data_IF_299273961054
#
_entry.id   IF_299273961054
#
_cell.length_a   1.000
_cell.length_b   1.000
_cell.length_c   1.000
_cell.angle_alpha   90.00
_cell.angle_beta   90.00
_cell.angle_gamma   90.00
#
_symmetry.space_group_name_H-M   'P 1'
#
loop_
_entity.id
_entity.type
_entity.pdbx_description
1 polymer ?
#
# COMPACT_ATOMS: atom_id res chain seq x y z
N UNK A 1 42.66 66.62 -26.25
CA UNK A 1 42.68 66.37 -27.49
C UNK A 1 41.52 64.86 -27.12
N UNK A 2 40.42 65.74 -28.06
CA UNK A 2 39.23 64.19 -28.44
C UNK A 2 39.75 64.08 -29.54
N UNK A 3 38.88 62.83 -29.36
CA UNK A 3 39.24 61.48 -30.62
C UNK A 3 37.64 61.34 -30.27
N UNK A 4 36.52 61.46 -31.41
CA UNK A 4 35.54 60.79 -31.58
C UNK A 4 35.59 59.09 -31.89
N UNK A 5 35.38 58.65 -31.09
CA UNK A 5 34.63 57.09 -31.41
C UNK A 5 33.66 57.05 -32.01
N UNK A 6 33.91 55.93 -33.14
CA UNK A 6 32.68 56.05 -34.03
C UNK A 6 31.74 54.52 -33.49
N UNK A 7 30.22 54.66 -33.66
CA UNK A 7 28.98 53.89 -33.05
C UNK A 7 29.55 52.82 -33.82
N UNK A 8 29.71 51.47 -33.63
CA UNK A 8 29.34 50.33 -34.03
C UNK A 8 27.77 50.19 -33.89
N UNK A 9 27.31 50.01 -34.97
CA UNK A 9 25.69 50.02 -35.45
C UNK A 9 25.55 48.33 -35.09
N UNK A 10 25.40 47.37 -33.87
CA UNK A 10 25.01 46.71 -33.41
C UNK A 10 23.13 46.12 -34.29
N UNK A 11 23.62 45.90 -35.64
CA UNK A 11 22.43 44.90 -36.40
C UNK A 11 21.81 43.51 -35.51
N UNK A 12 20.71 44.13 -34.84
CA UNK A 12 19.97 43.31 -33.99
C UNK A 12 19.84 42.05 -35.31
N UNK A 13 20.11 41.07 -34.96
CA UNK A 13 20.00 40.00 -35.48
C UNK A 13 18.40 39.43 -35.55
N UNK A 14 17.67 40.19 -35.95
CA UNK A 14 16.13 39.63 -35.99
C UNK A 14 16.07 38.31 -36.39
N UNK A 15 15.44 37.58 -36.00
CA UNK A 15 15.45 35.95 -36.34
C UNK A 15 14.48 36.00 -37.80
N UNK A 16 14.41 35.11 -38.56
CA UNK A 16 13.83 35.08 -40.05
C UNK A 16 12.21 35.60 -39.84
N UNK A 17 11.90 36.67 -40.14
CA UNK A 17 10.56 37.16 -40.17
C UNK A 17 9.51 36.75 -41.29
N UNK A 18 8.42 36.43 -40.84
CA UNK A 18 7.18 35.67 -41.72
C UNK A 18 6.83 37.31 -43.07
N UNK A 19 7.22 38.48 -42.57
CA UNK A 19 6.85 39.41 -43.25
C UNK A 19 8.48 39.88 -43.63
N UNK A 20 9.37 39.35 -43.75
CA UNK A 20 10.53 39.80 -44.73
C UNK A 20 10.39 39.35 -46.22
N UNK A 21 10.84 40.56 -46.86
CA UNK A 21 10.66 40.13 -48.47
C UNK A 21 11.63 39.58 -48.77
N UNK A 22 12.35 38.53 -48.26
CA UNK A 22 13.20 37.56 -48.90
C UNK A 22 12.38 36.25 -48.59
N UNK A 23 12.24 35.22 -49.74
CA UNK A 23 11.55 34.04 -49.55
C UNK A 23 12.35 33.10 -48.86
N UNK A 24 13.32 32.82 -48.43
CA UNK A 24 14.21 31.93 -47.62
C UNK A 24 13.73 32.71 -46.36
N UNK A 25 13.85 33.25 -45.73
CA UNK A 25 13.32 33.75 -44.34
C UNK A 25 12.54 33.40 -44.36
N UNK A 26 10.99 33.64 -45.03
CA UNK A 26 9.50 33.18 -45.21
C UNK A 26 9.47 31.84 -44.34
N UNK A 27 10.33 30.83 -45.27
CA UNK A 27 10.12 29.85 -45.55
C UNK A 27 10.60 29.52 -44.07
N UNK A 28 12.03 29.56 -43.89
CA UNK A 28 12.55 29.60 -42.02
C UNK A 28 11.79 30.07 -41.10
N UNK A 29 11.05 31.21 -41.25
CA UNK A 29 10.41 31.35 -39.99
C UNK A 29 8.65 30.71 -40.13
N UNK A 30 8.30 30.15 -41.26
CA UNK A 30 6.97 29.32 -41.12
C UNK A 30 7.48 27.94 -40.67
N UNK A 31 8.78 27.39 -40.98
CA UNK A 31 9.10 26.25 -40.04
C UNK A 31 9.39 26.14 -39.08
N UNK A 32 9.87 27.30 -38.55
CA UNK A 32 10.23 27.73 -37.05
C UNK A 32 8.66 27.61 -36.45
N UNK A 33 8.27 28.22 -36.99
CA UNK A 33 6.39 28.03 -36.29
C UNK A 33 5.87 26.95 -36.10
N UNK A 34 5.67 26.21 -37.23
CA UNK A 34 5.49 24.81 -37.46
C UNK A 34 6.09 23.82 -36.58
N UNK A 35 7.20 24.08 -36.31
CA UNK A 35 8.39 23.63 -35.49
C UNK A 35 7.95 23.41 -33.82
N UNK A 36 7.79 24.88 -33.50
CA UNK A 36 6.75 24.99 -32.35
C UNK A 36 5.91 24.29 -31.86
N UNK A 37 4.80 25.00 -32.97
CA UNK A 37 3.49 24.42 -32.77
C UNK A 37 3.12 22.70 -32.62
N UNK A 38 4.17 22.13 -33.20
CA UNK A 38 4.18 20.66 -32.92
C UNK A 38 5.49 20.54 -31.34
N UNK A 39 5.86 21.10 -31.53
CA UNK A 39 6.63 20.44 -29.81
C UNK A 39 5.87 20.77 -28.85
N UNK A 40 4.86 22.44 -28.89
CA UNK A 40 4.06 22.85 -27.91
C UNK A 40 2.41 21.66 -27.86
N UNK A 41 2.52 21.04 -29.05
CA UNK A 41 1.31 19.95 -28.96
C UNK A 41 1.90 18.64 -28.34
N UNK A 42 3.19 18.22 -28.83
CA UNK A 42 3.68 17.04 -28.12
C UNK A 42 3.92 17.43 -26.27
N UNK A 43 3.84 18.37 -25.86
CA UNK A 43 4.12 18.71 -23.89
C UNK A 43 2.84 18.84 -23.59
N UNK A 44 1.58 19.57 -24.42
CA UNK A 44 -0.04 19.33 -23.95
C UNK A 44 0.20 17.68 -23.92
N UNK A 45 0.23 16.53 -24.96
CA UNK A 45 -0.42 15.46 -25.07
C UNK A 45 0.73 14.62 -23.81
N UNK A 46 2.01 15.37 -23.42
CA UNK A 46 2.17 14.74 -22.23
C UNK A 46 2.28 15.03 -21.09
N UNK A 47 1.89 15.89 -20.66
CA UNK A 47 1.07 16.71 -19.71
C UNK A 47 -0.37 15.94 -19.45
N UNK A 48 -1.31 16.10 -20.65
CA UNK A 48 -2.14 14.98 -20.61
C UNK A 48 -2.31 13.66 -19.74
N UNK A 49 -1.36 12.93 -20.48
CA UNK A 49 -1.31 11.97 -20.25
C UNK A 49 -0.14 11.67 -19.05
N UNK A 50 0.27 12.50 -17.99
CA UNK A 50 1.16 12.69 -16.95
C UNK A 50 -0.22 13.15 -16.14
N UNK A 51 -1.24 13.04 -16.30
CA UNK A 51 -2.83 14.10 -15.44
C UNK A 51 -3.26 12.55 -15.33
N UNK A 52 -3.62 12.01 -16.48
CA UNK A 52 -4.70 10.19 -16.68
C UNK A 52 -3.38 9.77 -15.65
N UNK A 53 -2.20 8.98 -15.57
CA UNK A 53 -1.44 8.26 -15.46
C UNK A 53 -1.48 8.82 -13.54
N UNK A 54 -1.43 9.98 -12.86
CA UNK A 54 -1.53 10.28 -11.43
C UNK A 54 -3.05 9.92 -11.39
N UNK A 55 -4.31 10.38 -11.98
CA UNK A 55 -5.29 10.07 -11.59
C UNK A 55 -5.99 8.49 -11.50
N UNK A 56 -5.23 7.88 -12.13
CA UNK A 56 -5.97 6.20 -12.59
C UNK A 56 -5.26 5.25 -10.97
N UNK A 57 -3.77 6.35 -10.12
CA UNK A 57 -3.35 5.65 -9.32
C UNK A 57 -4.09 5.86 -8.07
N UNK A 58 -4.47 7.14 -8.20
CA UNK A 58 -5.38 7.62 -6.73
C UNK A 58 -6.57 7.01 -6.71
N UNK A 59 -7.44 6.55 -7.50
CA UNK A 59 -9.21 6.27 -7.58
C UNK A 59 -9.00 4.65 -7.83
N UNK A 60 -8.18 3.51 -7.70
CA UNK A 60 -7.92 2.28 -7.10
C UNK A 60 -8.62 2.29 -6.10
N UNK A 61 -9.94 2.48 -5.22
CA UNK A 61 -10.08 1.81 -4.09
C UNK A 61 -9.34 0.61 -3.49
N UNK A 62 -8.33 0.53 -3.16
CA UNK A 62 -7.41 -0.31 -2.80
C UNK A 62 -8.45 -1.87 -2.87
N UNK A 63 -8.17 -2.78 -3.81
CA UNK A 63 -8.96 -3.69 -3.80
C UNK A 63 -8.86 -4.85 -2.19
N UNK A 64 -9.62 -5.82 -2.03
CA UNK A 64 -10.01 -5.78 -0.70
C UNK A 64 -8.38 -6.86 -0.44
N UNK A 65 -8.00 -7.70 -1.28
CA UNK A 65 -6.46 -8.31 -1.31
C UNK A 65 -5.65 -7.20 -1.16
N UNK A 66 -5.85 -6.68 -2.04
CA UNK A 66 -4.26 -4.93 -1.87
C UNK A 66 -4.38 -4.96 -0.11
N UNK A 67 -5.58 -4.51 0.42
CA UNK A 67 -5.42 -4.03 1.80
C UNK A 67 -5.01 -4.94 2.47
N UNK A 68 -5.44 -6.48 2.38
CA UNK A 68 -4.63 -7.65 3.21
C UNK A 68 -3.54 -7.85 2.98
N UNK A 69 -2.73 -7.45 1.79
CA UNK A 69 -1.41 -7.41 1.56
C UNK A 69 -0.34 -6.53 2.88
N UNK A 70 -1.23 -5.22 2.51
CA UNK A 70 -0.60 -4.19 3.24
C UNK A 70 -0.94 -4.47 4.83
N UNK A 71 -1.08 -4.87 5.14
CA UNK A 71 -2.42 -5.23 6.66
C UNK A 71 -1.00 -6.26 7.08
N UNK A 72 -0.69 -7.41 5.95
CA UNK A 72 0.16 -8.30 6.40
C UNK A 72 1.31 -8.12 6.99
N UNK A 73 1.87 -6.84 5.53
CA UNK A 73 3.05 -6.83 5.99
C UNK A 73 3.60 -5.50 6.92
N UNK A 74 2.93 -4.78 7.60
CA UNK A 74 2.35 -4.26 8.96
C UNK A 74 2.41 -4.93 9.97
N UNK A 75 1.97 -6.04 10.10
CA UNK A 75 1.72 -6.69 11.26
C UNK A 75 3.28 -7.62 11.00
N UNK A 76 4.22 -8.07 9.75
CA UNK A 76 4.94 -8.67 9.81
C UNK A 76 6.17 -7.35 10.38
N UNK A 77 5.98 -6.39 9.99
CA UNK A 77 7.34 -5.78 10.33
C UNK A 77 7.24 -5.33 11.82
N UNK A 78 5.88 -4.96 12.53
CA UNK A 78 5.34 -5.03 13.72
C UNK A 78 6.40 -6.22 14.80
N UNK A 79 6.20 -7.24 14.04
CA UNK A 79 6.53 -8.62 14.94
C UNK A 79 8.11 -8.42 14.70
N UNK A 80 8.22 -8.27 13.38
CA UNK A 80 10.27 -8.51 13.38
C UNK A 80 10.65 -6.86 14.42
N UNK A 81 10.26 -5.90 14.48
CA UNK A 81 10.57 -4.86 15.43
C UNK A 81 10.27 -5.47 17.06
N UNK A 82 9.40 -5.99 17.42
CA UNK A 82 9.10 -6.49 18.68
C UNK A 82 10.09 -7.73 19.29
N UNK A 83 10.24 -8.65 18.23
CA UNK A 83 11.36 -9.55 18.21
C UNK A 83 12.64 -9.17 18.38
N UNK A 84 13.21 -8.07 17.30
CA UNK A 84 14.47 -7.45 17.82
C UNK A 84 15.02 -6.80 19.17
N UNK A 85 13.35 -6.10 19.67
CA UNK A 85 13.54 -5.36 20.98
C UNK A 85 13.74 -6.71 22.26
N UNK A 86 13.11 -8.07 21.93
CA UNK A 86 13.32 -9.20 22.78
C UNK A 86 14.56 -9.55 23.21
N UNK A 87 15.24 -9.53 21.91
CA UNK A 87 16.81 -10.38 21.88
C UNK A 87 17.70 -9.04 22.05
N UNK A 88 17.28 -7.60 21.87
CA UNK A 88 18.42 -6.45 21.99
C UNK A 88 18.19 -6.85 23.61
N UNK A 89 17.07 -6.39 24.10
CA UNK A 89 17.23 -6.27 25.84
C UNK A 89 18.05 -7.38 26.41
N UNK A 90 18.25 -8.67 26.27
CA UNK A 90 19.42 -9.14 26.65
C UNK A 90 21.46 -8.26 26.61
N UNK A 91 21.34 -8.23 25.30
CA UNK A 91 22.79 -7.19 25.43
C UNK A 91 22.72 -5.96 26.10
N UNK A 92 21.55 -5.23 26.01
CA UNK A 92 21.33 -3.85 27.12
C UNK A 92 21.59 -4.34 28.44
N UNK A 93 21.23 -5.19 28.64
CA UNK A 93 21.11 -5.76 30.40
C UNK A 93 22.67 -6.25 30.47
N UNK A 94 23.45 -6.47 29.53
CA UNK A 94 24.71 -7.15 29.63
C UNK A 94 25.80 -5.92 29.81
N UNK A 95 25.43 -4.39 28.97
CA UNK A 95 26.18 -3.49 28.34
C UNK A 95 26.32 -2.87 29.70
N UNK A 96 25.04 -2.91 30.18
CA UNK A 96 24.81 -2.47 31.79
C UNK A 96 25.48 -3.19 32.82
N UNK A 97 25.45 -4.38 33.24
CA UNK A 97 26.68 -4.76 33.66
C UNK A 97 27.79 -4.26 33.72
N UNK A 98 28.12 -4.64 32.31
CA UNK A 98 29.42 -4.60 32.21
C UNK A 98 29.70 -3.12 32.36
N UNK A 99 29.42 -1.60 32.53
CA UNK A 99 29.22 -0.46 32.30
C UNK A 99 29.64 -0.09 34.46
N UNK A 100 28.34 -1.04 35.05
CA UNK A 100 28.57 -1.00 36.60
C UNK A 100 30.04 -1.71 36.84
N UNK A 101 30.63 -2.79 36.37
CA UNK A 101 31.69 -3.72 36.56
C UNK A 101 33.05 -2.82 35.91
N UNK A 102 32.78 -1.98 35.04
CA UNK A 102 33.97 -1.04 34.80
C UNK A 102 34.47 0.20 35.93
N UNK A 103 33.30 0.69 35.98
CA UNK A 103 33.16 1.75 37.01
C UNK A 103 33.65 1.15 39.13
N UNK A 104 33.01 0.05 38.90
CA UNK A 104 33.71 -0.85 40.48
C UNK A 104 34.80 -1.24 40.27
N UNK A 105 35.00 -1.52 39.33
CA UNK A 105 37.05 -1.76 39.29
C UNK A 105 37.67 -0.67 39.24
N UNK A 106 37.22 0.42 38.52
CA UNK A 106 38.15 1.81 38.80
C UNK A 106 37.91 2.14 40.18
N UNK A 107 37.17 1.87 40.58
CA UNK A 107 37.19 2.54 42.13
C UNK A 107 37.98 1.58 43.11
N UNK A 108 38.20 0.33 43.24
CA UNK A 108 39.20 -0.43 43.61
C UNK A 108 40.73 -0.28 42.87
N UNK A 109 40.77 -0.04 41.78
CA UNK A 109 42.04 0.18 41.47
C UNK A 109 42.30 1.63 41.92
N UNK A 110 41.85 2.77 41.87
CA UNK A 110 41.89 3.81 42.18
C UNK A 110 42.42 4.46 44.63
N UNK A 111 41.91 3.11 44.64
CA UNK A 111 41.82 2.76 46.52
C UNK A 111 43.01 1.58 46.42
N UNK A 112 43.50 0.97 45.73
CA UNK A 112 44.48 -0.15 45.93
C UNK A 112 45.84 1.11 45.60
N UNK A 113 45.87 1.71 44.52
CA UNK A 113 46.72 2.79 44.45
C UNK A 113 46.69 3.66 45.59
N UNK A 114 45.70 4.63 46.42
CA UNK A 114 45.82 4.97 47.74
C UNK A 114 46.62 4.35 48.50
N UNK A 115 46.56 2.80 48.68
CA UNK A 115 47.13 2.34 49.68
C UNK A 115 48.56 1.48 49.50
N UNK A 116 48.74 1.54 47.97
CA UNK A 116 50.45 1.44 48.06
C UNK A 116 50.90 2.96 48.05
N UNK A 117 50.28 4.10 48.04
CA UNK A 117 51.04 5.37 48.35
C UNK A 117 51.23 5.80 49.82
N UNK A 118 50.22 5.42 50.41
CA UNK A 118 49.89 5.62 52.07
C UNK A 118 51.42 4.53 52.75
N UNK A 119 51.07 3.28 51.87
CA UNK A 119 51.86 2.66 52.67
C UNK A 119 53.58 2.89 52.21
N UNK A 120 53.84 2.87 51.13
CA UNK A 120 55.06 3.53 50.51
C UNK A 120 55.76 4.57 51.63
N UNK A 121 55.15 5.45 51.70
CA UNK A 121 55.37 6.88 52.41
C UNK A 121 55.03 6.27 54.04
N UNK A 122 54.51 5.25 54.80
CA UNK A 122 54.67 5.15 56.09
C UNK A 122 56.40 4.23 56.04
N UNK A 123 56.37 3.41 55.27
CA UNK A 123 57.90 2.47 54.87
C UNK A 123 58.78 3.29 55.21
N UNK A 124 58.58 4.34 54.45
CA UNK A 124 59.77 5.16 54.09
C UNK A 124 60.37 6.24 55.36
N UNK A 125 59.39 6.36 56.23
CA UNK A 125 59.33 7.57 57.19
C UNK A 125 60.03 6.14 58.38
N UNK A 126 59.47 5.83 58.49
CA UNK A 126 59.91 4.19 60.00
C UNK A 126 61.14 3.64 58.82
N UNK A 127 61.42 3.69 57.68
CA UNK A 127 63.05 3.40 57.48
C UNK A 127 64.31 4.46 57.68
N UNK A 128 63.57 5.37 57.62
CA UNK A 128 64.35 6.86 57.56
C UNK A 128 64.60 7.09 59.27
N UNK A 129 63.69 6.55 60.13
CA UNK A 129 63.43 6.70 61.61
C UNK A 129 64.79 5.67 62.28
N UNK A 130 64.67 4.53 61.80
CA UNK A 130 65.44 3.01 61.63
C UNK A 130 66.86 3.36 61.68
N UNK A 131 66.74 3.93 60.01
CA UNK A 131 68.39 4.22 59.76
C UNK A 131 68.89 5.16 60.43
N UNK A 132 68.42 6.06 61.15
CA UNK A 132 68.93 7.27 62.04
C UNK A 132 69.31 6.64 63.58
N UNK A 133 68.84 5.85 63.48
CA UNK A 133 69.15 5.18 65.36
C UNK A 133 70.22 4.04 64.81
N UNK A 134 70.79 3.89 64.38
CA UNK A 134 71.95 3.59 64.17
C UNK A 134 73.05 4.30 64.40
N UNK A 135 73.01 5.77 64.13
CA UNK A 135 74.37 6.74 64.33
C UNK A 135 74.16 6.76 65.90
N UNK A 136 73.07 6.41 66.70
CA UNK A 136 72.97 6.68 68.15
C UNK A 136 73.62 5.31 68.81
N UNK A 137 74.02 4.10 67.76
CA UNK A 137 73.54 2.65 68.37
C UNK A 137 75.31 3.10 68.68
N UNK A 138 76.06 3.61 67.47
CA UNK A 138 77.25 3.73 67.45
C UNK A 138 78.10 4.32 68.71
N UNK A 139 77.49 5.28 68.92
CA UNK A 139 77.80 6.25 69.82
C UNK A 139 77.72 5.23 71.31
N UNK A 140 76.88 4.16 71.89
CA UNK A 140 76.66 3.84 72.98
C UNK A 140 78.10 2.94 73.30
N UNK A 141 78.48 3.41 74.96
CA UNK A 141 80.20 2.71 75.30
C UNK A 141 79.49 1.01 76.17
N UNK A 142 78.38 1.32 76.50
CA UNK A 142 78.25 0.76 77.48
C UNK A 142 76.83 -0.81 76.42
N UNK A 143 77.62 -2.28 77.19
CA UNK A 143 77.76 -3.50 75.79
C UNK A 143 75.72 -3.15 76.56
N UNK A 144 75.44 -3.55 77.42
CA UNK A 144 73.77 -3.70 78.17
C UNK A 144 72.72 -2.36 77.20
N UNK A 145 73.49 -1.24 77.33
CA UNK A 145 72.77 -0.56 76.41
C UNK A 145 73.15 -0.24 75.02
N UNK A 146 73.55 -1.05 74.66
CA UNK A 146 73.66 -1.21 72.84
C UNK A 146 72.55 -2.27 72.77
N UNK A 147 72.82 -3.80 73.76
CA UNK A 147 71.91 -4.73 72.95
C UNK A 147 70.56 -4.37 73.30
N UNK A 148 70.14 -3.82 74.31
CA UNK A 148 68.68 -3.09 73.99
C UNK A 148 68.02 -2.26 73.02
N UNK A 149 68.92 -1.61 72.51
CA UNK A 149 68.56 -0.70 71.19
C UNK A 149 68.67 -1.73 70.40
N UNK A 150 69.47 -2.79 70.03
CA UNK A 150 69.40 -3.38 68.66
C UNK A 150 68.46 -4.54 68.68
N UNK A 151 68.01 -5.06 70.00
CA UNK A 151 66.92 -5.71 70.05
C UNK A 151 65.50 -4.53 69.79
N UNK A 152 65.50 -3.17 70.04
CA UNK A 152 64.31 -2.42 69.74
C UNK A 152 64.73 -1.57 68.23
N UNK A 153 65.93 -1.82 67.39
CA UNK A 153 66.06 -1.62 65.83
C UNK A 153 65.68 -3.17 65.23
N UNK A 154 66.08 -3.96 65.80
CA UNK A 154 65.53 -5.38 65.63
C UNK A 154 64.19 -5.49 65.23
N UNK A 155 63.43 -5.22 66.44
CA UNK A 155 62.13 -5.22 66.35
C UNK A 155 61.32 -4.40 65.53
N UNK A 156 61.88 -3.71 65.28
CA UNK A 156 61.43 -2.33 64.44
C UNK A 156 61.38 -2.60 62.98
N UNK A 157 62.58 -3.77 62.38
CA UNK A 157 62.88 -3.62 61.24
C UNK A 157 61.63 -4.80 60.74
N UNK A 158 61.82 -5.82 61.84
CA UNK A 158 60.84 -6.96 62.14
C UNK A 158 59.00 -6.78 62.08
N UNK A 159 58.76 -5.42 62.49
CA UNK A 159 57.72 -5.36 62.23
C UNK A 159 57.34 -4.53 61.09
N UNK A 160 57.83 -3.80 60.38
CA UNK A 160 58.70 -3.35 58.74
C UNK A 160 58.11 -4.25 58.09
N UNK A 161 58.77 -5.56 58.07
CA UNK A 161 58.23 -7.20 57.09
C UNK A 161 57.22 -7.01 57.77
N UNK A 162 56.98 -7.28 58.53
CA UNK A 162 55.53 -8.05 58.62
C UNK A 162 54.39 -7.11 58.07
N UNK A 163 54.72 -5.76 58.35
CA UNK A 163 53.36 -4.86 57.80
C UNK A 163 53.63 -5.28 55.63
N UNK A 164 54.39 -5.39 55.24
CA UNK A 164 54.94 -5.65 54.31
C UNK A 164 54.27 -7.15 53.23
N UNK A 165 54.29 -8.05 54.42
CA UNK A 165 53.97 -9.48 54.42
C UNK A 165 52.65 -9.61 54.18
N UNK A 166 51.64 -8.62 55.47
CA UNK A 166 50.45 -8.42 55.55
C UNK A 166 49.44 -7.74 54.08
N UNK A 167 50.53 -6.76 53.70
CA UNK A 167 50.16 -6.33 52.02
C UNK A 167 49.88 -7.07 51.21
N UNK A 168 51.15 -7.95 51.21
CA UNK A 168 50.88 -9.02 50.44
C UNK A 168 50.27 -10.00 49.56
N UNK A 169 49.69 -10.85 51.55
CA UNK A 169 48.59 -11.71 52.22
C UNK A 169 47.04 -11.14 51.46
N UNK A 170 47.13 -9.59 51.65
CA UNK A 170 45.74 -8.92 51.11
C UNK A 170 45.94 -9.20 49.79
N UNK A 171 46.63 -8.99 49.11
CA UNK A 171 47.21 -8.51 47.58
C UNK A 171 46.64 -10.14 46.90
N UNK A 172 47.58 -11.49 47.80
CA UNK A 172 47.24 -12.52 46.63
C UNK A 172 45.34 -12.73 47.36
N UNK A 173 44.99 -13.01 48.65
CA UNK A 173 43.31 -12.64 48.33
C UNK A 173 42.75 -11.82 47.60
N UNK A 174 42.88 -10.62 47.31
CA UNK A 174 42.18 -10.19 46.16
C UNK A 174 42.07 -10.81 45.11
N UNK A 175 43.54 -11.44 44.63
CA UNK A 175 44.01 -11.56 43.27
C UNK A 175 43.05 -13.43 43.25
N UNK A 176 43.00 -14.09 44.34
CA UNK A 176 42.06 -15.38 44.16
C UNK A 176 40.34 -14.75 43.91
N UNK A 177 40.10 -13.43 44.70
CA UNK A 177 39.06 -13.33 44.26
C UNK A 177 38.73 -12.73 43.16
N UNK A 178 39.33 -12.24 42.43
CA UNK A 178 39.30 -12.06 41.23
C UNK A 178 39.35 -13.29 40.36
N UNK A 179 40.06 -14.21 40.35
CA UNK A 179 40.06 -15.49 39.65
C UNK A 179 38.31 -16.04 39.69
N UNK A 180 37.98 -15.81 41.17
CA UNK A 180 36.69 -16.45 41.20
C UNK A 180 35.34 -15.66 40.58
N UNK A 181 35.72 -14.03 40.74
CA UNK A 181 34.84 -13.36 40.03
C UNK A 181 34.73 -13.17 38.37
N UNK A 182 35.80 -14.09 37.73
CA UNK A 182 36.05 -13.89 36.39
C UNK A 182 35.60 -15.37 35.98
N UNK A 183 35.55 -16.46 36.79
CA UNK A 183 34.51 -17.48 36.64
C UNK A 183 33.44 -17.17 36.55
N UNK A 184 32.65 -16.90 37.42
CA UNK A 184 30.87 -15.93 37.84
C UNK A 184 31.17 -15.48 36.66
N UNK A 185 31.38 -14.61 36.17
CA UNK A 185 31.57 -13.51 34.40
C UNK A 185 31.16 -14.47 33.33
N UNK A 186 32.23 -15.17 33.21
CA UNK A 186 32.51 -16.03 32.07
C UNK A 186 30.88 -17.29 32.35
N UNK A 187 30.41 -17.76 33.79
CA UNK A 187 29.41 -18.22 33.36
C UNK A 187 27.87 -17.78 33.26
N UNK A 188 28.13 -16.61 33.71
CA UNK A 188 26.76 -15.40 33.33
C UNK A 188 27.02 -14.69 31.88
N UNK A 189 27.79 -14.85 31.05
CA UNK A 189 27.90 -14.53 29.69
C UNK A 189 27.33 -15.31 29.40
N UNK A 190 27.57 -16.96 29.26
CA UNK A 190 27.23 -18.07 28.80
C UNK A 190 25.51 -18.32 29.32
N UNK A 191 25.27 -18.21 30.38
CA UNK A 191 23.68 -17.90 30.31
C UNK A 191 22.91 -16.92 29.84
N UNK A 192 23.72 -15.51 29.30
CA UNK A 192 23.01 -14.71 28.47
C UNK A 192 23.21 -14.97 27.02
N UNK A 193 24.37 -15.92 26.59
CA UNK A 193 24.07 -15.97 25.28
C UNK A 193 22.97 -16.93 24.88
N UNK A 194 22.97 -18.30 25.87
CA UNK A 194 22.13 -19.08 25.58
C UNK A 194 20.76 -19.05 25.81
N UNK A 195 20.71 -17.45 26.92
CA UNK A 195 19.09 -16.92 26.34
C UNK A 195 18.99 -15.98 25.19
N UNK A 196 19.88 -15.42 24.77
CA UNK A 196 19.65 -14.85 23.70
C UNK A 196 19.54 -15.86 22.31
N UNK A 197 20.28 -16.98 21.81
CA UNK A 197 19.92 -17.99 20.86
C UNK A 197 18.55 -18.53 21.65
N UNK A 198 18.31 -19.11 22.73
CA UNK A 198 16.69 -19.55 22.87
C UNK A 198 15.54 -18.42 22.21
N UNK A 199 16.07 -16.88 22.34
CA UNK A 199 15.20 -15.99 22.30
C UNK A 199 15.02 -16.12 20.68
N UNK A 200 15.82 -16.07 19.69
CA UNK A 200 16.59 -15.76 18.85
C UNK A 200 15.73 -17.22 17.55
N UNK A 201 15.64 -18.18 18.32
CA UNK A 201 15.29 -19.73 17.95
C UNK A 201 13.89 -19.33 17.74
N UNK A 202 13.15 -18.70 18.92
CA UNK A 202 11.51 -18.57 19.67
C UNK A 202 11.17 -17.51 18.31
N UNK A 203 12.33 -16.17 18.26
CA UNK A 203 11.74 -15.59 16.83
C UNK A 203 11.87 -16.13 15.60
N UNK A 204 12.74 -17.28 15.43
CA UNK A 204 12.42 -17.56 13.92
C UNK A 204 11.01 -18.66 13.51
N UNK A 205 11.42 -19.15 14.89
CA UNK A 205 9.86 -20.38 14.60
C UNK A 205 8.64 -19.15 14.99
N UNK A 206 8.36 -17.95 15.41
CA UNK A 206 6.97 -17.18 15.26
C UNK A 206 6.73 -16.50 14.47
N UNK A 207 8.16 -16.16 13.79
CA UNK A 207 8.31 -15.20 12.41
C UNK A 207 7.81 -16.36 11.27
N UNK A 208 8.14 -17.32 10.82
CA UNK A 208 8.09 -18.51 9.81
C UNK A 208 6.51 -19.05 10.23
N UNK A 209 6.32 -19.24 11.31
CA UNK A 209 4.75 -19.28 11.43
C UNK A 209 3.98 -18.12 10.84
N UNK A 210 3.86 -16.51 11.14
CA UNK A 210 3.26 -15.63 10.80
C UNK A 210 3.65 -15.38 9.53
N UNK A 211 4.50 -15.65 8.80
CA UNK A 211 5.13 -15.43 7.14
C UNK A 211 3.71 -16.27 6.25
N UNK A 212 3.71 -17.96 7.50
CA UNK A 212 2.97 -19.24 6.52
C UNK A 212 1.11 -18.54 6.60
N UNK A 213 0.81 -18.39 7.89
CA UNK A 213 -0.43 -17.52 8.10
C UNK A 213 -0.75 -16.36 7.29
N UNK A 214 -0.01 -15.35 7.37
CA UNK A 214 -0.49 -14.15 6.81
C UNK A 214 -0.52 -14.64 5.14
N UNK A 215 0.47 -15.32 4.67
CA UNK A 215 0.37 -15.64 3.20
C UNK A 215 -0.95 -16.29 2.77
N UNK A 216 -1.12 -17.33 3.57
CA UNK A 216 -2.44 -17.96 3.31
C UNK A 216 -4.06 -16.93 3.71
N UNK A 217 -3.42 -16.04 4.16
CA UNK A 217 -4.77 -15.34 4.11
C UNK A 217 -4.81 -14.03 3.39
N UNK A 218 -3.75 -13.52 2.39
CA UNK A 218 -3.33 -12.72 1.42
C UNK A 218 -4.41 -13.77 0.04
N UNK A 219 -3.75 -15.25 -0.18
CA UNK A 219 -3.98 -16.52 -0.48
C UNK A 219 -6.02 -16.06 -0.87
N UNK A 220 -6.48 -16.55 0.38
CA UNK A 220 -7.66 -16.39 0.74
C UNK A 220 -8.80 -15.00 0.32
N UNK A 221 -7.83 -13.69 0.42
CA UNK A 221 -8.20 -12.64 -0.03
C UNK A 221 -8.29 -13.00 -1.67
N UNK A 222 -7.33 -12.98 -2.28
CA UNK A 222 -7.08 -13.54 -3.40
C UNK A 222 -8.53 -14.50 -4.24
N UNK A 223 -8.47 -15.28 -3.28
CA UNK A 223 -9.66 -16.53 -4.10
C UNK A 223 -10.47 -16.00 -3.92
N UNK A 224 -11.09 -15.04 -2.83
CA UNK A 224 -12.51 -14.70 -2.33
C UNK A 224 -12.27 -13.10 -3.36
N UNK A 225 -12.08 -12.27 -4.24
CA UNK A 225 -12.02 -11.46 -4.62
C UNK A 225 -12.41 -11.79 -5.96
N UNK A 226 -11.41 -12.81 -6.41
CA UNK A 226 -11.62 -13.74 -7.82
C UNK A 226 -13.29 -14.11 -7.87
N UNK A 227 -13.54 -14.81 -7.19
CA UNK A 227 -15.21 -15.55 -6.59
C UNK A 227 -16.26 -14.23 -7.14
N UNK A 228 -15.68 -13.06 -6.14
CA UNK A 228 -17.35 -12.29 -6.69
C UNK A 228 -17.06 -11.39 -7.52
N UNK A 229 -15.75 -11.16 -8.42
CA UNK A 229 -15.35 -11.01 -9.80
C UNK A 229 -16.64 -11.93 -10.74
N UNK A 230 -16.29 -12.91 -10.71
CA UNK A 230 -16.72 -14.23 -11.40
C UNK A 230 -18.25 -13.56 -11.16
N UNK A 231 -18.59 -13.89 -10.07
CA UNK A 231 -20.02 -13.64 -9.83
C UNK A 231 -20.78 -12.77 -10.40
N UNK A 232 -20.02 -11.55 -9.94
CA UNK A 232 -20.48 -10.35 -10.44
C UNK A 232 -20.68 -10.78 -12.22
N UNK A 233 -19.90 -10.78 -13.05
CA UNK A 233 -19.63 -10.85 -14.43
C UNK A 233 -21.22 -12.18 -14.70
N UNK A 234 -21.46 -13.16 -14.02
CA UNK A 234 -22.35 -14.13 -14.29
C UNK A 234 -23.85 -13.81 -14.35
N UNK A 235 -23.95 -12.78 -13.24
CA UNK A 235 -25.09 -11.57 -12.84
C UNK A 235 -25.44 -11.34 -13.79
N UNK A 236 -24.52 -10.55 -14.20
CA UNK A 236 -24.22 -9.29 -15.64
C UNK A 236 -24.74 -10.08 -16.39
N UNK A 237 -24.28 -11.56 -17.11
CA UNK A 237 -24.51 -12.10 -18.53
C UNK A 237 -26.18 -12.58 -18.04
N UNK A 238 -26.31 -13.18 -17.12
CA UNK A 238 -27.56 -13.50 -16.68
C UNK A 238 -28.80 -12.56 -17.24
N UNK A 239 -28.62 -11.24 -16.44
CA UNK A 239 -29.45 -9.94 -16.52
C UNK A 239 -29.04 -9.74 -17.82
N UNK A 240 -28.68 -9.79 -19.24
CA UNK A 240 -28.63 -9.09 -20.32
C UNK A 240 -29.46 -10.41 -20.94
N UNK A 241 -29.10 -11.56 -21.07
CA UNK A 241 -29.73 -12.83 -21.89
C UNK A 241 -31.57 -12.76 -21.11
N UNK A 242 -31.26 -12.46 -19.70
CA UNK A 242 -33.25 -12.02 -19.85
C UNK A 242 -33.55 -10.82 -20.32
N UNK A 243 -32.98 -9.89 -20.29
CA UNK A 243 -33.40 -8.53 -21.21
C UNK A 243 -33.87 -8.87 -22.30
N UNK A 244 -32.56 -9.76 -23.00
CA UNK A 244 -32.84 -10.57 -24.65
C UNK A 244 -34.20 -11.18 -24.81
N UNK A 245 -34.15 -12.32 -23.64
CA UNK A 245 -35.34 -12.72 -24.01
C UNK A 245 -36.76 -12.01 -23.85
N UNK A 246 -37.27 -11.37 -22.86
CA UNK A 246 -38.30 -10.06 -22.78
C UNK A 246 -38.61 -9.47 -24.19
N UNK A 247 -37.27 -8.57 -24.89
CA UNK A 247 -37.27 -8.00 -25.63
C UNK A 247 -37.89 -8.68 -26.80
N UNK A 248 -37.57 -10.23 -27.23
CA UNK A 248 -37.82 -11.09 -27.94
C UNK A 248 -39.45 -11.55 -28.13
N UNK A 249 -39.85 -11.49 -25.98
CA UNK A 249 -41.35 -11.69 -26.00
C UNK A 249 -42.10 -10.84 -26.72
N UNK A 250 -41.48 -9.50 -26.14
CA UNK A 250 -42.50 -8.35 -26.54
C UNK A 250 -42.41 -8.33 -27.83
N UNK A 251 -41.44 -8.43 -28.94
CA UNK A 251 -41.52 -8.44 -30.42
C UNK A 251 -42.57 -9.47 -31.02
N UNK A 252 -42.77 -11.00 -30.16
CA UNK A 252 -43.36 -11.26 -30.76
C UNK A 252 -44.99 -11.54 -30.43
N UNK A 253 -45.31 -10.87 -29.07
CA UNK A 253 -46.42 -10.27 -28.65
C UNK A 253 -46.81 -8.96 -29.32
N UNK A 254 -46.18 -8.07 -30.17
CA UNK A 254 -46.47 -6.80 -30.80
C UNK A 254 -47.00 -7.84 -32.42
N UNK A 255 -46.09 -8.65 -33.14
CA UNK A 255 -46.27 -9.21 -33.90
C UNK A 255 -47.60 -9.99 -33.95
N UNK A 256 -47.87 -10.83 -33.01
CA UNK A 256 -49.50 -11.42 -32.48
C UNK A 256 -50.73 -10.54 -32.91
N UNK A 257 -50.16 -9.36 -31.94
CA UNK A 257 -51.33 -8.65 -32.00
C UNK A 257 -51.60 -7.50 -33.54
N UNK A 258 -50.50 -7.60 -33.88
CA UNK A 258 -50.45 -6.97 -35.55
C UNK A 258 -51.12 -8.23 -36.43
N UNK A 259 -50.96 -9.54 -36.21
CA UNK A 259 -51.76 -10.07 -37.02
C UNK A 259 -53.55 -10.57 -36.72
N UNK A 260 -53.81 -9.87 -35.04
CA UNK A 260 -54.75 -9.81 -34.93
C UNK A 260 -55.59 -8.51 -35.03
N UNK A 261 -55.03 -7.86 -35.57
CA UNK A 261 -55.72 -6.25 -35.99
C UNK A 261 -56.00 -6.63 -37.38
N UNK A 262 -55.34 -7.31 -38.08
CA UNK A 262 -55.48 -7.37 -39.80
C UNK A 262 -56.78 -8.31 -39.90
N UNK A 263 -56.45 -9.49 -39.01
CA UNK A 263 -57.84 -10.33 -39.40
C UNK A 263 -59.15 -10.01 -38.91
N UNK A 264 -59.12 -8.78 -37.98
CA UNK A 264 -60.56 -8.06 -37.56
C UNK A 264 -60.60 -7.16 -38.73
N UNK A 265 -59.72 -6.64 -39.25
CA UNK A 265 -59.70 -5.72 -40.54
C UNK A 265 -60.37 -6.45 -41.39
N UNK A 266 -60.04 -8.00 -42.12
CA UNK A 266 -60.37 -8.51 -42.54
C UNK A 266 -62.25 -8.82 -42.80
N UNK A 267 -62.21 -9.47 -41.28
CA UNK A 267 -63.47 -9.78 -40.64
C UNK A 267 -64.41 -8.67 -41.47
N UNK A 268 -63.99 -7.48 -40.65
CA UNK A 268 -65.20 -6.61 -40.80
C UNK A 268 -64.96 -5.96 -42.46
N UNK A 269 -64.33 -6.00 -43.32
CA UNK A 269 -64.69 -5.72 -44.61
C UNK A 269 -65.14 -7.15 -45.34
N UNK A 270 -65.10 -8.28 -44.91
CA UNK A 270 -66.30 -9.14 -45.20
C UNK A 270 -67.58 -8.74 -44.82
N UNK A 271 -67.43 -8.68 -43.52
CA UNK A 271 -69.21 -7.98 -43.46
C UNK A 271 -69.53 -6.92 -43.85
N UNK A 272 -68.71 -5.98 -44.23
CA UNK A 272 -69.22 -4.77 -45.00
C UNK A 272 -69.53 -5.43 -46.25
N UNK A 273 -68.36 -5.86 -47.40
CA UNK A 273 -68.64 -6.38 -48.76
C UNK A 273 -70.22 -7.65 -48.53
N UNK A 274 -70.77 -8.14 -47.60
CA UNK A 274 -71.90 -9.27 -47.41
C UNK A 274 -72.87 -8.05 -47.62
N UNK A 275 -72.80 -6.93 -46.46
CA UNK A 275 -74.08 -6.19 -46.36
C UNK A 275 -74.19 -4.90 -47.24
N UNK A 276 -72.89 -4.72 -48.30
CA UNK A 276 -73.23 -4.20 -49.28
C UNK A 276 -73.85 -4.93 -50.86
N UNK A 277 -73.68 -6.23 -50.86
CA UNK A 277 -73.81 -7.07 -51.39
C UNK A 277 -75.33 -7.39 -51.47
N UNK A 278 -75.90 -7.44 -50.02
CA UNK A 278 -77.35 -7.62 -49.86
C UNK A 278 -78.11 -6.43 -49.55
N UNK A 279 -77.47 -5.13 -49.78
CA UNK A 279 -78.43 -3.61 -50.06
C UNK A 279 -78.31 -3.75 -52.02
N UNK A 280 -77.74 -3.91 -52.38
CA UNK A 280 -77.45 -4.18 -53.70
C UNK A 280 -78.30 -5.40 -54.30
N UNK A 281 -78.55 -6.45 -53.55
CA UNK A 281 -79.80 -7.76 -54.21
C UNK A 281 -81.04 -7.29 -53.56
N UNK A 282 -81.29 -6.55 -52.74
CA UNK A 282 -82.64 -6.06 -52.05
C UNK A 282 -83.16 -4.86 -53.13
N UNK A 283 -82.00 -3.68 -53.56
CA UNK A 283 -82.65 -2.64 -54.55
C UNK A 283 -82.32 -3.72 -55.58
N UNK A 284 -82.15 -4.35 -56.64
CA UNK A 284 -82.44 -5.32 -57.40
C UNK A 284 -83.68 -6.26 -57.91
N UNK A 285 -83.76 -7.32 -56.33
CA UNK A 285 -85.13 -7.64 -56.31
C UNK A 285 -86.49 -6.34 -56.13
N UNK A 286 -86.24 -5.31 -55.65
CA UNK A 286 -87.28 -4.17 -55.38
C UNK A 286 -87.56 -3.65 -57.14
N UNK A 287 -86.73 -3.83 -57.79
CA UNK A 287 -86.91 -2.96 -59.00
C UNK A 287 -87.29 -3.99 -60.04
N UNK A 288 -86.83 -5.30 -60.18
CA UNK A 288 -87.68 -6.89 -60.84
C UNK A 288 -89.12 -6.30 -60.45
N UNK A 289 -89.27 -6.13 -58.87
CA UNK A 289 -90.74 -6.27 -58.61
C UNK A 289 -91.74 -5.20 -59.02
N UNK A 290 -91.01 -3.84 -58.92
CA UNK A 290 -91.54 -2.63 -59.20
C UNK A 290 -91.76 -2.81 -61.33
N UNK A 291 -91.24 -3.19 -61.55
CA UNK A 291 -91.07 -3.33 -63.42
C UNK A 291 -91.86 -4.54 -63.58
N UNK A 292 -92.35 -5.88 -62.82
CA UNK A 292 -93.07 -6.74 -62.88
C UNK A 292 -94.61 -6.26 -62.44
N UNK A 293 -94.89 -5.17 -61.65
CA UNK A 293 -95.73 -4.40 -61.52
C UNK A 293 -96.44 -4.00 -62.29
N UNK A 294 -95.51 -3.23 -63.19
CA UNK A 294 -95.72 -2.38 -64.12
C UNK A 294 -96.47 -2.80 -65.53
N UNK A 295 -95.41 -4.24 -65.74
CA UNK A 295 -96.05 -5.03 -66.68
C UNK A 295 -97.36 -5.25 -66.51
N UNK A 296 -97.63 -6.30 -65.34
CA UNK A 296 -98.83 -6.57 -65.08
C UNK A 296 -100.42 -5.15 -65.28
N UNK A 297 -99.71 -4.28 -64.88
CA UNK A 297 -100.65 -3.06 -64.79
C UNK A 297 -101.03 -2.76 -66.28
N UNK A 298 -99.74 -3.26 -67.33
CA UNK A 298 -100.06 -2.80 -69.00
C UNK A 298 -100.61 -3.71 -69.79
N UNK A 299 -100.83 -5.20 -69.23
CA UNK A 299 -100.95 -6.28 -69.44
C UNK A 299 -102.75 -5.83 -68.86
N UNK A 300 -103.37 -5.64 -68.02
CA UNK A 300 -104.13 -5.05 -67.27
C UNK A 300 -105.11 -4.11 -68.43
N UNK A 301 -104.18 -3.33 -69.02
CA UNK A 301 -104.42 -1.68 -69.54
C UNK A 301 -105.04 -2.47 -70.75
N UNK A 302 -103.74 -3.46 -71.68
CA UNK A 302 -104.39 -4.10 -72.62
C UNK A 302 -105.85 -4.81 -72.96
N UNK A 303 -105.47 -5.85 -72.02
CA UNK A 303 -106.99 -6.50 -71.70
C UNK A 303 -108.23 -5.74 -71.95
N UNK A 304 -107.97 -4.69 -70.89
CA UNK A 304 -108.95 -3.95 -70.71
C UNK A 304 -109.21 -3.19 -72.27
N UNK A 305 -108.64 -2.69 -73.55
CA UNK A 305 -108.30 -2.32 -74.16
C UNK A 305 -108.94 -3.08 -75.23
N UNK A 306 -108.49 -3.92 -74.91
CA UNK A 306 -108.99 -5.49 -76.11
C UNK A 306 -110.40 -5.41 -75.86
N UNK A 307 -110.95 -5.73 -74.82
CA UNK A 307 -112.21 -6.00 -74.18
C UNK A 307 -113.30 -4.71 -74.38
N UNK A 308 -112.72 -3.46 -74.86
CA UNK A 308 -113.31 -2.47 -75.24
C UNK A 308 -112.97 -2.67 -76.68
N UNK A 309 -112.47 -3.14 -76.95
CA UNK A 309 -112.10 -3.41 -78.95
C UNK A 309 -113.15 -4.05 -79.45
N UNK A 310 -113.46 -5.34 -78.57
CA UNK A 310 -114.09 -6.48 -78.78
C UNK A 310 -115.83 -6.01 -78.37
N UNK A 311 -116.21 -5.04 -77.93
CA UNK A 311 -117.40 -4.56 -77.30
C UNK A 311 -117.95 -3.63 -78.74
N UNK A 312 -116.73 -2.68 -79.19
CA UNK A 312 -116.94 -1.87 -80.45
C UNK A 312 -116.91 -2.72 -81.51
N UNK A 313 -116.16 -3.96 -82.00
CA UNK A 313 -116.75 -5.21 -83.17
C UNK A 313 -118.09 -5.50 -82.89
N UNK A 314 -118.93 -5.90 -81.57
CA UNK A 314 -120.25 -6.18 -81.50
C UNK A 314 -121.40 -5.14 -81.41
N UNK A 315 -121.03 -3.74 -81.98
CA UNK A 315 -121.69 -2.92 -82.25
C UNK A 315 -121.63 -2.58 -83.76
#
# INVERSE_FOLDING_TARGET
>A
MDAPRSPIEEKEFEGPSVDSADLQERIAARRLRIKARVEAAKREAAEDDSKKKKSLDSSKEQTVSRKQVEQSRLRLAKLISDGSELVSNVKIAADSRTMTHVNEEDNKIRAKREKLEAEAKSASERFEEINGMWEVALAKKIPQELNIMLEEQRSACDAMVEEKDKLISEFQQELKVKDDLYIKDLRKQAEDIDLMITRMEEQIKNLTKAYGEELLQIEKSFVAERGDIMNAHTKNWEQLMTQRRDKEVEYMKAREKRVEDYEQQLQHLRVEDAEEYNMVKIKLETDVQVLEQQLQAMRATYQLNQEKLEYNFQV
#
